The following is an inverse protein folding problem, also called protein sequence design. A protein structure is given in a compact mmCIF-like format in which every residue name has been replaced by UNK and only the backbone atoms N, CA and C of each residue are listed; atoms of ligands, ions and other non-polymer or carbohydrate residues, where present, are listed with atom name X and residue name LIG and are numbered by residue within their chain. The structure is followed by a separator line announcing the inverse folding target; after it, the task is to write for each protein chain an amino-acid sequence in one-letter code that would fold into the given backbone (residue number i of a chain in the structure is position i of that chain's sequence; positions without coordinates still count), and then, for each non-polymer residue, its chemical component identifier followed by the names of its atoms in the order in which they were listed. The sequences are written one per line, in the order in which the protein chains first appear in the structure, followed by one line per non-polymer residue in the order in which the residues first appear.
data_IF_031668655836
#
_entry.id   IF_031668655836
#
_cell.length_a   1.000
_cell.length_b   1.000
_cell.length_c   1.000
_cell.angle_alpha   90.00
_cell.angle_beta   90.00
_cell.angle_gamma   90.00
#
_symmetry.space_group_name_H-M   'P 1'
#
loop_
_entity.id
_entity.type
_entity.pdbx_description
1 polymer ?
#
# COMPACT_ATOMS: atom_id res chain seq x y z
N UNK A 1 18.67 -8.85 -12.31
CA UNK A 1 18.03 -9.79 -11.28
C UNK A 1 16.33 -9.11 -11.41
N UNK A 2 15.35 -9.61 -11.92
CA UNK A 2 13.67 -9.22 -11.71
C UNK A 2 13.82 -9.81 -10.29
N UNK A 3 13.64 -8.70 -9.45
CA UNK A 3 13.04 -8.86 -7.74
C UNK A 3 12.08 -9.23 -7.96
N UNK A 4 11.26 -10.41 -7.96
CA UNK A 4 10.12 -10.98 -8.13
C UNK A 4 9.39 -10.76 -6.94
N UNK A 5 8.22 -9.43 -7.47
CA UNK A 5 7.98 -8.49 -6.52
C UNK A 5 6.56 -8.42 -5.60
N UNK A 6 6.77 -9.77 -4.82
CA UNK A 6 5.54 -10.28 -4.53
C UNK A 6 5.76 -9.68 -2.60
N UNK A 7 4.15 -9.52 -2.71
CA UNK A 7 4.09 -9.20 -1.38
C UNK A 7 3.70 -10.31 -0.64
N UNK A 8 3.62 -10.78 0.41
CA UNK A 8 3.56 -12.29 0.96
C UNK A 8 2.24 -11.77 1.73
N UNK A 9 1.61 -12.72 1.97
CA UNK A 9 0.06 -13.06 2.45
C UNK A 9 0.28 -12.95 4.16
N UNK A 10 -0.35 -11.61 4.37
CA UNK A 10 -0.36 -11.26 5.64
C UNK A 10 -1.67 -12.14 6.21
N UNK A 11 -1.27 -12.87 7.26
CA UNK A 11 -2.18 -13.90 8.28
C UNK A 11 -3.28 -13.29 9.05
N UNK A 12 -2.88 -12.11 9.36
CA UNK A 12 -3.47 -11.27 10.34
C UNK A 12 -4.89 -10.21 9.29
N UNK A 13 -4.97 -10.27 8.31
CA UNK A 13 -6.14 -9.47 7.17
C UNK A 13 -7.13 -10.76 6.36
N UNK A 14 -8.25 -10.61 6.34
CA UNK A 14 -9.02 -11.12 5.49
C UNK A 14 -8.87 -10.15 4.00
N UNK A 15 -8.44 -10.43 3.55
CA UNK A 15 -8.71 -9.33 2.05
C UNK A 15 -9.94 -9.47 1.39
N UNK A 16 -10.58 -10.27 1.45
CA UNK A 16 -12.59 -9.82 1.15
C UNK A 16 -12.51 -8.84 2.48
N UNK A 17 -12.62 -8.43 3.69
CA UNK A 17 -12.75 -7.53 4.16
C UNK A 17 -12.51 -5.77 3.34
N UNK A 18 -11.36 -5.90 2.86
CA UNK A 18 -10.68 -4.90 1.84
C UNK A 18 -12.14 -4.54 0.58
N UNK A 19 -11.40 -5.63 -0.04
CA UNK A 19 -12.84 -5.42 -1.59
C UNK A 19 -13.94 -5.35 -0.18
N UNK A 20 -14.81 -5.47 0.29
CA UNK A 20 -15.91 -5.08 0.99
C UNK A 20 -16.15 -3.82 1.25
N UNK A 21 -15.24 -2.94 1.49
CA UNK A 21 -14.73 -1.88 2.45
C UNK A 21 -14.80 -0.97 1.23
N UNK A 22 -13.36 -0.81 0.70
CA UNK A 22 -13.17 0.03 -0.59
C UNK A 22 -13.89 -0.27 -2.14
N UNK A 23 -14.02 -1.55 -2.04
CA UNK A 23 -14.71 -1.99 -3.72
C UNK A 23 -13.61 -2.48 -4.61
N UNK A 24 -13.44 -2.00 -5.56
CA UNK A 24 -12.69 -2.86 -6.84
C UNK A 24 -11.96 -1.53 -6.72
N UNK A 25 -11.01 -1.08 -6.20
CA UNK A 25 -9.81 -0.21 -5.94
C UNK A 25 -8.77 -0.82 -5.90
N UNK A 26 -7.85 -0.07 -6.65
CA UNK A 26 -6.30 -0.60 -6.66
C UNK A 26 -5.33 -0.27 -5.34
N UNK A 27 -5.27 -1.40 -5.22
CA UNK A 27 -3.73 -1.59 -3.92
C UNK A 27 -2.53 -1.19 -4.07
N UNK A 28 -1.72 -0.56 -3.01
CA UNK A 28 -0.25 -0.80 -3.29
C UNK A 28 -0.11 -1.98 -2.64
N UNK A 29 -0.83 -2.81 -2.08
CA UNK A 29 -0.33 -4.22 -1.73
C UNK A 29 -1.86 -5.16 -1.85
N UNK A 30 -1.50 -5.56 -3.12
CA UNK A 30 -2.91 -6.03 -3.82
C UNK A 30 -2.95 -7.57 -3.53
N UNK A 31 -1.64 -7.94 -2.71
CA UNK A 31 -1.91 -9.95 -2.13
C UNK A 31 -2.50 -9.49 -0.83
N UNK A 32 -2.88 -8.26 -0.10
CA UNK A 32 -3.28 -7.74 0.95
C UNK A 32 -4.72 -7.49 0.72
N UNK A 33 -5.00 -6.85 0.00
CA UNK A 33 -6.24 -5.40 -0.48
C UNK A 33 -5.85 -4.74 0.48
N UNK A 34 -4.60 -4.07 0.90
CA UNK A 34 -4.17 -2.99 2.15
C UNK A 34 -3.52 -1.89 0.69
N UNK A 35 -3.67 -1.00 1.60
CA UNK A 35 -2.95 0.53 1.32
C UNK A 35 -4.08 1.23 -0.17
N UNK A 36 -4.87 1.47 -0.14
CA UNK A 36 -5.75 1.80 -1.47
C UNK A 36 -5.21 2.95 -1.81
N UNK A 37 -5.07 3.17 -3.31
CA UNK A 37 -3.98 4.15 -4.17
C UNK A 37 -5.49 4.96 -5.60
N UNK A 38 -6.34 4.40 -5.35
CA UNK A 38 -7.36 4.89 -6.48
C UNK A 38 -7.98 6.94 -6.04
N UNK A 39 -7.55 7.53 -5.40
CA UNK A 39 -8.02 8.36 -5.11
C UNK A 39 -7.30 9.43 -3.96
N UNK A 40 -6.81 10.61 -4.46
CA UNK A 40 -5.69 11.46 -3.36
C UNK A 40 -5.74 11.43 -2.13
N UNK A 41 -7.36 10.81 -1.51
CA UNK A 41 -7.43 10.81 0.24
C UNK A 41 -7.06 9.29 0.32
N UNK A 42 -7.10 8.76 -0.79
CA UNK A 42 -6.54 7.40 -0.44
C UNK A 42 -5.04 7.51 -0.25
N UNK A 43 -4.66 7.85 -1.24
CA UNK A 43 -2.76 7.66 -1.17
C UNK A 43 -2.01 8.47 -0.25
N UNK A 44 -2.91 9.52 0.06
CA UNK A 44 -2.08 10.66 1.63
C UNK A 44 -2.50 9.36 2.54
N UNK A 45 -3.45 8.91 2.87
CA UNK A 45 -4.13 7.81 3.95
C UNK A 45 -2.91 6.49 3.79
N UNK A 46 -2.40 6.01 2.94
CA UNK A 46 -1.70 4.85 2.22
C UNK A 46 -0.14 5.27 3.12
N UNK A 47 0.10 6.27 2.53
CA UNK A 47 1.48 7.17 3.07
C UNK A 47 1.41 7.31 4.40
N UNK A 48 0.55 7.77 5.10
CA UNK A 48 0.56 7.77 7.00
C UNK A 48 0.52 6.35 7.72
N UNK A 49 -0.40 5.55 6.06
CA UNK A 49 -0.15 4.52 7.30
C UNK A 49 0.75 3.22 7.43
N UNK A 50 1.40 3.19 5.88
CA UNK A 50 2.59 2.51 5.73
C UNK A 50 3.75 2.98 6.39
N UNK A 51 4.08 4.66 6.89
CA UNK A 51 5.13 5.02 7.23
C UNK A 51 5.23 4.66 8.96
N UNK A 52 3.92 4.24 9.54
CA UNK A 52 3.37 3.89 10.91
C UNK A 52 4.37 2.49 10.97
N UNK A 53 5.58 2.55 12.97
CA UNK A 53 5.98 1.30 12.57
C UNK A 53 5.29 0.30 12.70
N UNK A 54 4.52 -0.03 13.86
CA UNK A 54 3.88 -1.10 13.70
C UNK A 54 2.67 -1.33 12.23
N UNK A 55 2.94 -0.37 11.71
CA UNK A 55 2.12 -1.46 10.13
C UNK A 55 3.19 -1.78 9.15
N UNK A 56 4.56 -0.83 9.36
CA UNK A 56 5.55 -1.32 8.35
C UNK A 56 6.51 -2.89 8.91
N UNK A 57 6.12 -2.82 10.58
CA UNK A 57 6.72 -4.03 11.03
C UNK A 57 5.25 -5.46 10.62
N UNK A 58 4.55 -4.98 9.95
CA UNK A 58 3.83 -6.56 9.18
C UNK A 58 4.63 -7.35 7.98
N UNK A 59 5.95 -6.31 7.73
CA UNK A 59 5.89 -6.40 6.32
C UNK A 59 7.61 -6.64 5.95
N UNK A 60 8.12 -7.82 5.39
CA UNK A 60 9.90 -6.94 5.15
C UNK A 60 10.15 -6.04 4.67
N UNK A 61 11.63 -5.86 4.73
CA UNK A 61 11.88 -4.47 4.86
C UNK A 61 11.92 -3.93 2.92
N UNK A 62 11.88 -5.07 2.15
CA UNK A 62 11.88 -5.07 0.27
C UNK A 62 10.18 -4.81 0.16
N UNK A 63 9.21 -5.72 0.80
CA UNK A 63 7.77 -5.40 0.48
C UNK A 63 7.34 -3.93 0.95
N UNK A 64 8.05 -3.41 2.61
CA UNK A 64 7.84 -1.93 2.67
C UNK A 64 8.24 -0.90 1.55
N UNK A 65 9.35 -1.32 0.88
CA UNK A 65 10.06 -0.47 -0.43
C UNK A 65 9.08 -0.76 -1.57
N UNK A 66 8.26 -1.80 -1.74
CA UNK A 66 7.77 -1.77 -2.99
C UNK A 66 6.49 -1.02 -2.25
N UNK A 67 5.77 -1.07 -1.60
CA UNK A 67 4.13 -0.51 -1.32
C UNK A 67 4.53 0.94 -1.17
N UNK A 68 5.71 1.66 -0.77
CA UNK A 68 5.65 2.71 -0.77
C UNK A 68 6.26 3.21 -2.05
N UNK A 69 6.55 2.38 -3.02
CA UNK A 69 6.83 3.30 -4.39
C UNK A 69 5.73 3.21 -4.81
N UNK A 70 5.18 2.12 -4.97
CA UNK A 70 3.38 2.34 -5.19
C UNK A 70 2.24 3.05 -4.76
N UNK A 71 3.13 3.56 -3.91
CA UNK A 71 2.15 4.68 -3.34
C UNK A 71 2.86 5.92 -3.84
N UNK A 72 4.30 6.30 -4.25
CA UNK A 72 4.80 7.31 -4.54
C UNK A 72 4.22 7.29 -6.00
N UNK A 73 4.01 6.21 -6.80
CA UNK A 73 3.22 6.02 -8.28
C UNK A 73 2.14 6.92 -7.82
N UNK A 74 1.26 6.25 -7.69
CA UNK A 74 -0.05 7.06 -7.09
C UNK A 74 -0.71 8.31 -6.91
N UNK A 75 0.64 8.90 -6.06
CA UNK A 75 1.10 10.38 -5.75
C UNK A 75 0.95 10.90 -6.63
N UNK A 76 2.37 10.93 -7.72
CA UNK A 76 2.44 11.59 -8.60
C UNK A 76 1.27 11.65 -9.80
N UNK A 77 0.38 10.49 -10.20
CA UNK A 77 -0.60 10.28 -11.25
C UNK A 77 -1.66 11.10 -10.20
N UNK A 78 -2.17 11.44 -9.40
CA UNK A 78 -3.19 12.08 -8.90
C UNK A 78 -2.68 13.32 -8.13
N UNK A 79 -1.38 13.70 -8.80
CA UNK A 79 -1.11 15.37 -8.30
C UNK A 79 -0.76 15.68 -6.63
N UNK A 80 -0.49 14.38 -5.61
CA UNK A 80 -0.55 14.77 -4.66
C UNK A 80 0.70 14.46 -3.69
N UNK A 81 0.69 15.71 -3.03
CA UNK A 81 2.29 16.20 -2.76
C UNK A 81 2.17 14.47 -0.96
N UNK A 82 3.35 14.10 -1.24
CA UNK A 82 3.29 13.25 0.01
C UNK A 82 5.45 13.73 0.75
N UNK A 83 4.73 13.82 1.96
CA UNK A 83 6.36 13.76 2.33
C UNK A 83 7.30 12.86 2.51
N UNK A 84 8.67 13.15 2.57
CA UNK A 84 9.74 12.40 1.89
C UNK A 84 9.87 11.40 2.86
N UNK A 85 10.17 10.27 2.85
CA UNK A 85 10.61 9.23 3.93
C UNK A 85 12.14 10.37 4.70
#
# INVERSE_FOLDING_TARGET
MMSNTKIDRREDVNPETGEHKYGDVEFADPTNNKYPIDTPEHVRAAWNYINHKDNAAKYDREEVETIKNRIRRAAKKHGVEIEAD
#
